data_IF_976347852191
#
_entry.id   IF_976347852191
#
_cell.length_a   1.000
_cell.length_b   1.000
_cell.length_c   1.000
_cell.angle_alpha   90.00
_cell.angle_beta   90.00
_cell.angle_gamma   90.00
#
_symmetry.space_group_name_H-M   'P 1'
#
loop_
_entity.id
_entity.type
_entity.pdbx_description
1 polymer ?
#
# COMPACT_ATOMS: atom_id res chain seq x y z
N UNK A 1 21.79 -18.25 -3.19
CA UNK A 1 20.97 -16.86 -2.31
C UNK A 1 21.28 -16.51 -1.10
N UNK A 2 22.43 -17.33 -0.40
CA UNK A 2 23.17 -17.22 0.90
C UNK A 2 24.10 -15.70 0.27
N UNK A 3 24.42 -15.64 -0.63
CA UNK A 3 25.89 -15.06 -1.12
C UNK A 3 25.66 -13.36 -1.33
N UNK A 4 24.38 -13.46 -1.30
CA UNK A 4 24.14 -11.58 -1.87
C UNK A 4 23.77 -10.70 -0.92
N UNK A 5 23.10 -10.89 0.13
CA UNK A 5 22.63 -9.84 1.06
C UNK A 5 24.20 -9.85 1.92
N UNK A 6 24.89 -11.12 2.42
CA UNK A 6 26.39 -10.61 2.83
C UNK A 6 27.28 -10.00 2.12
N UNK A 7 27.03 -9.83 0.67
CA UNK A 7 28.46 -9.38 -0.23
C UNK A 7 27.82 -8.08 -0.39
N UNK A 8 26.75 -7.19 -0.30
CA UNK A 8 26.53 -5.96 0.43
C UNK A 8 26.80 -5.17 1.75
N UNK A 9 27.03 -5.85 2.41
CA UNK A 9 27.26 -5.36 3.61
C UNK A 9 29.01 -5.76 4.05
N UNK A 10 29.48 -6.86 3.40
CA UNK A 10 30.77 -6.76 3.12
C UNK A 10 31.94 -5.56 2.09
N UNK A 11 30.92 -5.43 1.43
CA UNK A 11 31.58 -4.24 0.73
C UNK A 11 32.09 -2.99 1.09
N UNK A 12 31.07 -2.71 2.28
CA UNK A 12 31.17 -1.17 2.69
C UNK A 12 32.09 -1.11 4.19
N UNK A 13 32.35 -2.53 4.57
CA UNK A 13 33.37 -2.46 5.29
C UNK A 13 34.75 -2.63 4.88
N UNK A 14 34.92 -2.90 3.37
CA UNK A 14 36.28 -3.17 2.95
C UNK A 14 36.56 -2.01 2.44
N UNK A 15 36.13 -0.39 2.64
CA UNK A 15 36.71 0.81 1.81
C UNK A 15 37.97 1.39 2.58
N UNK A 16 39.07 1.08 2.01
CA UNK A 16 40.35 1.81 2.55
C UNK A 16 40.17 3.31 3.45
N UNK A 17 40.22 3.07 4.65
CA UNK A 17 40.62 4.56 5.11
C UNK A 17 41.90 5.11 4.25
N UNK A 18 42.42 5.69 3.32
CA UNK A 18 43.51 6.30 3.28
C UNK A 18 43.09 7.94 3.31
N UNK A 19 43.10 8.69 4.55
CA UNK A 19 44.27 9.73 4.89
C UNK A 19 44.82 10.59 3.91
N UNK A 20 45.78 11.68 4.58
CA UNK A 20 45.48 13.01 3.89
C UNK A 20 47.03 13.39 3.28
N UNK A 21 46.87 14.33 2.54
CA UNK A 21 47.86 15.13 1.26
C UNK A 21 48.41 16.49 1.87
N UNK A 22 49.66 16.35 2.64
CA UNK A 22 50.25 17.52 3.26
C UNK A 22 51.38 18.07 2.17
N UNK A 23 51.17 19.33 1.71
CA UNK A 23 52.24 20.12 2.01
C UNK A 23 52.37 21.17 1.29
N UNK A 24 51.89 22.54 1.99
CA UNK A 24 52.23 23.73 0.95
C UNK A 24 51.88 24.70 2.16
N UNK A 25 53.17 25.36 3.18
CA UNK A 25 53.15 26.41 4.01
C UNK A 25 54.24 27.69 3.29
N UNK A 26 53.88 28.87 3.69
CA UNK A 26 52.57 29.77 4.16
C UNK A 26 52.38 31.06 3.62
N UNK A 27 51.04 31.79 3.84
CA UNK A 27 51.75 33.37 3.74
C UNK A 27 50.68 33.70 5.07
N UNK A 28 51.12 34.78 5.77
CA UNK A 28 51.30 35.36 6.84
C UNK A 28 49.54 35.90 6.69
N UNK A 29 48.51 36.13 7.45
CA UNK A 29 47.91 37.13 7.82
C UNK A 29 46.74 36.81 9.03
N UNK A 30 46.91 37.81 10.15
CA UNK A 30 46.07 37.52 11.13
C UNK A 30 44.36 38.16 11.50
N UNK A 31 44.08 38.00 12.11
CA UNK A 31 43.20 38.83 12.95
C UNK A 31 41.46 39.10 12.53
N UNK A 32 40.38 39.16 13.13
CA UNK A 32 39.94 38.05 14.17
C UNK A 32 38.49 37.76 14.38
N UNK A 33 38.05 36.50 15.02
CA UNK A 33 36.55 36.32 15.47
C UNK A 33 36.28 37.51 16.14
N UNK A 34 34.36 37.46 15.98
CA UNK A 34 33.69 38.58 16.16
C UNK A 34 32.58 37.82 17.14
N UNK A 35 32.99 38.31 18.64
CA UNK A 35 32.59 37.60 20.51
C UNK A 35 31.08 37.69 19.71
N UNK A 36 30.67 36.75 20.12
CA UNK A 36 28.81 36.39 21.46
C UNK A 36 28.93 37.38 22.75
N UNK A 37 28.05 38.37 23.09
CA UNK A 37 27.86 38.39 24.23
C UNK A 37 26.89 37.49 25.33
N UNK A 38 27.14 37.85 26.91
CA UNK A 38 27.02 36.65 27.33
C UNK A 38 25.38 36.92 28.04
N UNK A 39 25.02 35.61 28.97
CA UNK A 39 23.52 36.16 29.46
C UNK A 39 23.33 36.57 30.56
N UNK A 40 21.89 36.71 30.76
CA UNK A 40 21.57 36.07 32.15
C UNK A 40 19.98 35.79 32.41
N UNK A 41 19.42 35.34 33.12
CA UNK A 41 17.96 34.46 33.40
C UNK A 41 17.28 34.80 34.14
N UNK A 42 16.23 33.94 34.78
CA UNK A 42 14.98 33.98 34.51
C UNK A 42 14.47 35.02 36.10
N UNK A 43 13.04 35.68 35.81
CA UNK A 43 12.23 36.11 36.68
C UNK A 43 11.16 35.82 37.11
N UNK A 44 10.69 34.81 38.02
CA UNK A 44 9.19 34.11 38.82
C UNK A 44 9.11 35.26 39.65
N UNK A 45 7.42 35.59 39.12
CA UNK A 45 6.83 36.40 40.50
C UNK A 45 5.29 35.65 40.09
N UNK A 46 4.63 35.01 40.91
CA UNK A 46 3.16 35.38 41.36
C UNK A 46 3.10 35.39 42.64
N UNK A 47 2.52 36.63 43.64
CA UNK A 47 0.82 35.85 43.50
C UNK A 47 -0.30 36.47 43.51
N UNK A 48 -1.65 36.05 43.59
CA UNK A 48 -2.74 36.43 44.79
C UNK A 48 -3.53 37.26 43.88
N UNK A 49 -4.98 36.12 44.66
CA UNK A 49 -5.97 37.25 44.85
C UNK A 49 -7.20 36.54 43.28
N UNK A 50 -7.98 35.44 43.64
CA UNK A 50 -9.54 35.22 44.56
C UNK A 50 -10.55 35.56 43.48
N UNK A 51 -12.01 35.05 43.93
CA UNK A 51 -13.07 34.80 43.48
C UNK A 51 -13.70 34.11 42.03
N UNK A 52 -14.52 33.31 42.40
CA UNK A 52 -15.09 32.29 43.64
C UNK A 52 -16.34 31.39 42.16
N UNK A 53 -16.23 29.96 43.40
CA UNK A 53 -17.00 29.25 43.64
C UNK A 53 -18.80 29.28 42.40
N UNK A 54 -18.69 27.86 42.11
CA UNK A 54 -20.37 27.45 41.93
C UNK A 54 -20.31 25.81 41.60
N UNK A 55 -20.66 25.21 42.69
CA UNK A 55 -21.03 23.67 43.10
C UNK A 55 -22.03 23.52 42.26
N UNK A 56 -21.94 22.03 41.71
CA UNK A 56 -23.20 21.39 41.29
C UNK A 56 -23.30 20.13 41.12
N UNK A 57 -22.90 18.99 41.66
CA UNK A 57 -23.62 17.80 41.89
C UNK A 57 -24.50 16.88 41.88
N UNK A 58 -24.90 16.21 40.67
CA UNK A 58 -26.46 16.14 41.01
C UNK A 58 -26.53 13.88 39.89
N UNK A 59 -27.09 13.02 41.14
CA UNK A 59 -27.10 11.68 40.91
C UNK A 59 -28.59 11.61 40.21
N UNK A 60 -28.72 10.96 39.86
CA UNK A 60 -30.60 10.91 39.38
C UNK A 60 -30.32 9.12 38.75
N UNK A 61 -31.08 8.17 39.24
CA UNK A 61 -31.22 7.36 38.80
C UNK A 61 -33.16 7.17 38.41
N UNK A 62 -33.47 6.55 37.36
CA UNK A 62 -34.95 6.31 37.37
C UNK A 62 -35.11 5.51 36.11
N UNK A 63 -35.81 4.06 36.57
CA UNK A 63 -36.46 3.16 36.09
C UNK A 63 -38.26 3.54 35.49
N UNK A 64 -38.33 2.17 34.48
CA UNK A 64 -38.93 1.57 34.31
C UNK A 64 -40.54 2.10 33.10
N UNK A 65 -40.86 1.42 32.40
CA UNK A 65 -42.21 0.90 31.60
C UNK A 65 -41.70 1.22 29.96
N UNK A 66 -42.56 0.31 28.94
CA UNK A 66 -43.30 -0.80 28.92
C UNK A 66 -44.18 -0.61 27.96
N UNK A 67 -44.47 -1.46 26.88
CA UNK A 67 -45.97 -1.36 25.97
C UNK A 67 -45.20 -2.18 24.54
N UNK A 68 -45.72 -3.38 23.80
CA UNK A 68 -46.87 -3.67 24.06
C UNK A 68 -47.19 -4.15 22.73
N UNK A 69 -47.80 -5.00 22.23
CA UNK A 69 -48.85 -5.76 21.36
C UNK A 69 -48.31 -5.28 19.82
N UNK A 70 -48.27 -6.35 18.91
CA UNK A 70 -48.89 -7.75 18.65
C UNK A 70 -50.16 -7.07 17.62
N UNK A 71 -50.34 -8.03 16.56
CA UNK A 71 -50.86 -7.93 15.27
C UNK A 71 -50.30 -8.97 13.80
N UNK A 72 -50.57 -9.93 14.26
CA UNK A 72 -50.70 -11.52 13.17
C UNK A 72 -52.15 -10.91 12.28
N UNK A 73 -52.11 -11.20 10.92
CA UNK A 73 -52.72 -12.83 10.64
C UNK A 73 -52.82 -12.85 8.52
N UNK A 74 -52.77 -13.63 8.11
CA UNK A 74 -53.59 -14.68 7.13
C UNK A 74 -53.50 -14.16 5.20
N UNK A 75 -52.75 -14.48 4.96
CA UNK A 75 -53.06 -15.48 3.10
C UNK A 75 -54.55 -14.99 3.06
N UNK A 76 -54.36 -14.72 1.62
CA UNK A 76 -55.77 -15.46 0.25
C UNK A 76 -54.81 -15.29 -0.96
N UNK A 77 -54.95 -16.90 -1.65
CA UNK A 77 -54.97 -16.94 -2.78
C UNK A 77 -55.99 -16.62 -4.15
N UNK A 78 -55.70 -16.47 -5.30
CA UNK A 78 -56.85 -16.02 -6.51
C UNK A 78 -56.10 -16.02 -7.27
N UNK A 79 -56.27 -16.91 -8.55
CA UNK A 79 -55.72 -17.13 -9.96
C UNK A 79 -56.73 -16.18 -10.71
N UNK A 80 -56.89 -15.62 -11.79
CA UNK A 80 -57.50 -15.51 -12.81
C UNK A 80 -57.23 -14.64 -14.25
N UNK A 81 -57.18 -15.40 -15.55
CA UNK A 81 -56.63 -14.41 -16.65
C UNK A 81 -58.11 -13.50 -17.01
N UNK A 82 -57.89 -12.46 -17.97
CA UNK A 82 -58.77 -12.26 -19.14
C UNK A 82 -59.29 -10.44 -18.84
N UNK A 83 -58.74 -10.05 -20.13
CA UNK A 83 -58.90 -9.38 -21.08
C UNK A 83 -58.97 -7.76 -20.47
N UNK A 84 -58.05 -6.95 -22.07
CA UNK A 84 -58.22 -5.72 -22.23
C UNK A 84 -59.30 -5.17 -22.98
N UNK A 85 -59.86 -3.75 -23.22
CA UNK A 85 -59.22 -2.41 -23.74
C UNK A 85 -59.40 -1.23 -23.11
N UNK A 86 -58.36 -0.49 -23.95
CA UNK A 86 -58.32 0.71 -24.66
C UNK A 86 -57.43 1.44 -25.15
N UNK A 87 -56.57 1.98 -25.96
CA UNK A 87 -55.48 2.58 -26.10
C UNK A 87 -56.33 4.26 -26.63
N UNK A 88 -55.35 5.40 -26.72
CA UNK A 88 -54.22 5.12 -27.35
C UNK A 88 -53.42 6.61 -27.17
N UNK A 89 -52.02 6.35 -27.29
CA UNK A 89 -50.92 7.72 -27.37
C UNK A 89 -49.50 7.27 -27.62
N UNK A 90 -49.03 7.62 -28.83
CA UNK A 90 -47.66 7.15 -29.48
C UNK A 90 -46.28 8.03 -28.89
N UNK A 91 -45.02 7.59 -29.05
CA UNK A 91 -43.85 8.15 -29.88
C UNK A 91 -42.80 6.98 -28.91
N UNK A 92 -41.98 7.33 -30.37
CA UNK A 92 -41.02 5.66 -30.23
C UNK A 92 -39.09 6.13 -30.31
N UNK A 93 -38.80 5.14 -30.06
CA UNK A 93 -37.64 5.16 -29.83
C UNK A 93 -36.63 4.62 -31.30
N UNK A 94 -35.24 5.01 -31.26
CA UNK A 94 -34.24 5.05 -32.39
C UNK A 94 -33.53 4.32 -32.07
N UNK A 95 -33.42 2.83 -32.66
CA UNK A 95 -32.10 1.77 -32.58
C UNK A 95 -31.17 2.58 -33.47
N UNK A 96 -29.76 2.15 -33.09
CA UNK A 96 -28.30 2.33 -34.24
C UNK A 96 -27.74 1.02 -34.47
N UNK A 97 -27.68 0.65 -35.73
CA UNK A 97 -27.24 -1.04 -36.50
C UNK A 97 -25.48 -0.43 -36.45
N UNK A 98 -24.90 -1.44 -36.70
CA UNK A 98 -23.32 -1.42 -36.09
C UNK A 98 -22.40 -0.87 -37.39
N UNK A 99 -21.40 -0.59 -37.21
CA UNK A 99 -20.52 -0.52 -38.20
C UNK A 99 -18.67 -0.60 -37.79
N UNK A 100 -17.98 -1.42 -38.28
CA UNK A 100 -16.57 -1.65 -38.12
C UNK A 100 -15.64 -0.62 -38.11
N UNK A 101 -14.79 -0.96 -37.41
CA UNK A 101 -13.36 -0.87 -37.10
C UNK A 101 -12.72 0.73 -37.09
N UNK A 102 -12.74 1.72 -36.18
CA UNK A 102 -11.26 2.32 -35.23
C UNK A 102 -11.01 2.14 -33.76
N UNK A 103 -9.30 1.60 -34.09
CA UNK A 103 -8.94 1.85 -32.68
C UNK A 103 -8.73 3.17 -31.80
N UNK A 104 -10.34 2.95 -31.07
CA UNK A 104 -9.90 4.28 -30.46
C UNK A 104 -9.32 4.07 -28.81
N UNK A 105 -8.62 4.60 -28.67
CA UNK A 105 -7.87 5.05 -27.02
C UNK A 105 -9.22 4.98 -26.15
N UNK A 106 -9.52 4.10 -25.00
CA UNK A 106 -10.33 3.90 -24.39
C UNK A 106 -10.25 5.47 -23.27
N UNK A 107 -11.59 5.89 -23.13
CA UNK A 107 -11.97 6.78 -22.24
C UNK A 107 -12.17 6.06 -20.74
N UNK A 108 -11.21 7.23 -19.94
CA UNK A 108 -11.64 6.64 -18.34
C UNK A 108 -12.52 6.74 -18.09
N UNK A 109 -13.95 6.34 -18.26
CA UNK A 109 -14.92 6.30 -17.78
C UNK A 109 -15.71 5.32 -16.21
N UNK A 110 -14.37 4.95 -15.62
CA UNK A 110 -14.69 4.47 -14.09
C UNK A 110 -14.70 5.71 -13.50
N UNK A 111 -15.35 5.02 -12.19
CA UNK A 111 -15.52 6.06 -11.23
C UNK A 111 -14.24 6.11 -10.17
N UNK A 112 -13.66 7.26 -10.25
CA UNK A 112 -12.47 7.46 -9.51
C UNK A 112 -12.87 7.18 -7.60
N UNK A 113 -11.40 6.84 -7.04
CA UNK A 113 -12.26 6.48 -5.52
C UNK A 113 -11.84 7.79 -4.77
N UNK A 114 -12.20 8.04 -4.21
CA UNK A 114 -12.45 9.60 -3.19
C UNK A 114 -10.77 9.29 -2.98
N UNK A 115 -10.16 10.38 -2.71
CA UNK A 115 -8.85 10.85 -2.55
C UNK A 115 -8.66 11.21 -0.72
N UNK A 116 -7.88 10.48 -0.42
CA UNK A 116 -7.12 10.61 0.93
C UNK A 116 -6.86 12.02 1.56
N UNK A 117 -6.95 12.85 2.79
CA UNK A 117 -6.72 14.02 2.63
C UNK A 117 -4.89 13.77 2.61
N UNK A 118 -4.38 15.03 1.76
CA UNK A 118 -2.98 15.29 1.75
C UNK A 118 -3.12 16.75 0.63
N UNK A 119 -1.59 16.83 0.17
CA UNK A 119 -1.10 17.67 -0.97
C UNK A 119 -1.63 16.58 -2.33
N UNK A 120 -2.28 17.21 -3.11
CA UNK A 120 -2.76 16.62 -4.46
C UNK A 120 -1.75 16.31 -5.44
N UNK A 121 -1.05 15.50 -5.98
CA UNK A 121 0.40 15.84 -6.84
C UNK A 121 -0.37 14.82 -7.96
N UNK A 122 0.53 15.39 -9.47
CA UNK A 122 0.08 14.62 -10.83
C UNK A 122 1.39 14.12 -11.63
N UNK A 123 1.82 13.51 -12.09
CA UNK A 123 2.69 13.32 -13.11
C UNK A 123 2.16 12.93 -14.88
N UNK A 124 2.96 13.69 -16.00
CA UNK A 124 2.07 13.08 -17.07
C UNK A 124 2.34 11.27 -17.24
N UNK A 125 0.95 11.00 -17.74
CA UNK A 125 0.94 9.46 -17.91
C UNK A 125 1.79 9.11 -19.41
N UNK A 126 1.98 7.64 -19.28
CA UNK A 126 2.45 6.76 -20.52
C UNK A 126 3.59 6.30 -20.24
N UNK A 127 4.85 6.26 -21.01
CA UNK A 127 5.86 5.73 -20.27
C UNK A 127 6.68 6.28 -19.62
N UNK A 128 7.35 5.65 -18.76
CA UNK A 128 8.38 6.41 -17.49
C UNK A 128 9.31 5.93 -17.89
N UNK A 129 10.36 6.49 -17.87
CA UNK A 129 11.90 6.33 -18.18
C UNK A 129 12.71 6.39 -16.79
N UNK A 130 11.83 7.18 -15.68
CA UNK A 130 12.54 7.32 -14.26
C UNK A 130 11.32 7.14 -13.17
N UNK A 131 11.85 7.04 -12.21
CA UNK A 131 10.39 6.35 -11.01
C UNK A 131 9.82 7.74 -10.92
N UNK A 132 8.54 8.06 -10.49
CA UNK A 132 7.61 8.82 -9.59
C UNK A 132 7.86 8.77 -8.33
N UNK A 133 8.08 9.83 -7.36
CA UNK A 133 8.23 9.76 -6.01
C UNK A 133 7.20 10.45 -6.05
N UNK A 134 6.44 9.68 -4.77
CA UNK A 134 5.26 9.92 -4.28
C UNK A 134 5.86 10.68 -2.91
N UNK A 135 5.84 12.03 -2.43
CA UNK A 135 6.83 12.38 -1.07
C UNK A 135 5.93 12.28 0.01
N UNK A 136 6.10 13.01 0.89
CA UNK A 136 5.86 12.41 2.33
C UNK A 136 4.90 13.22 2.29
N UNK A 137 3.52 12.33 2.88
CA UNK A 137 2.02 12.99 3.10
C UNK A 137 1.26 13.50 1.71
N UNK A 138 2.28 13.66 0.50
CA UNK A 138 1.49 13.48 -0.86
C UNK A 138 0.46 12.70 -1.13
N UNK A 139 -0.61 13.35 -2.09
CA UNK A 139 -1.30 12.00 -2.70
C UNK A 139 -1.05 12.21 -4.41
N UNK A 140 -0.44 11.01 -4.80
CA UNK A 140 -0.67 11.32 -6.48
C UNK A 140 -1.91 10.28 -6.46
N UNK A 141 -2.63 11.04 -7.18
CA UNK A 141 -3.81 11.23 -8.33
C UNK A 141 -3.68 10.95 -9.83
N UNK A 142 -4.02 9.34 -10.02
CA UNK A 142 -3.49 9.27 -11.59
C UNK A 142 -4.90 9.21 -12.55
N UNK A 143 -5.76 9.81 -11.69
CA UNK A 143 -7.00 9.95 -12.45
C UNK A 143 -7.74 8.90 -13.49
N UNK A 144 -7.28 7.45 -13.43
CA UNK A 144 -7.45 6.23 -14.38
C UNK A 144 -6.62 6.01 -15.42
N UNK A 145 -5.29 7.26 -15.22
CA UNK A 145 -4.20 6.96 -16.45
C UNK A 145 -3.72 6.26 -16.49
N UNK A 146 -2.94 5.59 -17.43
CA UNK A 146 -1.70 4.78 -17.41
C UNK A 146 -0.51 5.34 -17.28
N UNK A 147 0.53 4.52 -16.37
CA UNK A 147 2.03 4.56 -16.58
C UNK A 147 2.56 3.45 -16.46
N UNK A 148 3.53 3.60 -17.66
CA UNK A 148 4.30 2.27 -17.69
C UNK A 148 5.65 2.43 -17.73
N UNK A 149 6.34 1.56 -16.86
CA UNK A 149 7.29 1.32 -16.87
C UNK A 149 8.17 1.54 -17.78
N UNK A 150 9.45 2.23 -18.81
CA UNK A 150 10.02 2.02 -19.71
C UNK A 150 11.75 1.61 -19.46
N UNK A 151 12.37 1.40 -20.33
CA UNK A 151 13.43 0.61 -20.40
C UNK A 151 14.54 1.77 -19.50
N UNK A 152 14.16 3.00 -18.96
CA UNK A 152 15.00 3.62 -17.93
C UNK A 152 15.00 2.75 -16.59
N UNK A 153 13.75 2.14 -16.65
CA UNK A 153 13.44 1.44 -15.12
C UNK A 153 13.51 -0.28 -15.10
N UNK A 154 13.71 -0.75 -16.17
CA UNK A 154 14.07 -1.99 -16.65
C UNK A 154 13.75 -3.09 -17.43
N UNK A 155 13.56 -4.01 -17.68
CA UNK A 155 13.45 -4.78 -18.94
C UNK A 155 11.85 -5.78 -18.51
N UNK A 156 11.99 -6.09 -17.26
CA UNK A 156 10.30 -6.49 -17.16
C UNK A 156 11.03 -7.97 -16.86
N UNK A 157 12.10 -8.68 -16.92
CA UNK A 157 12.39 -10.01 -16.29
C UNK A 157 12.09 -9.87 -14.95
N UNK A 158 12.88 -10.80 -14.50
CA UNK A 158 12.63 -11.36 -12.67
C UNK A 158 14.00 -11.44 -12.02
N UNK A 159 14.94 -9.73 -13.07
CA UNK A 159 16.48 -8.98 -12.63
C UNK A 159 15.78 -8.73 -11.24
N UNK A 160 16.67 -8.63 -10.26
CA UNK A 160 16.54 -7.99 -8.59
C UNK A 160 17.00 -6.28 -8.74
N UNK A 161 17.57 -6.19 -9.87
CA UNK A 161 18.35 -4.59 -9.78
C UNK A 161 16.73 -3.83 -10.86
N UNK A 162 15.65 -3.89 -11.12
CA UNK A 162 15.17 -3.11 -11.49
C UNK A 162 14.98 -1.98 -10.48
N UNK A 163 14.61 -0.57 -11.02
CA UNK A 163 14.14 0.30 -10.10
C UNK A 163 12.68 0.36 -10.64
N UNK A 164 12.13 0.77 -9.34
CA UNK A 164 10.28 0.87 -8.93
C UNK A 164 9.70 2.23 -10.00
N UNK A 165 8.70 1.66 -10.51
CA UNK A 165 7.44 2.57 -11.32
C UNK A 165 7.10 3.69 -10.48
N UNK A 166 7.11 3.31 -9.00
CA UNK A 166 6.45 4.70 -7.97
C UNK A 166 7.23 4.45 -6.17
N UNK A 167 8.12 5.60 -6.37
CA UNK A 167 8.58 5.08 -4.69
C UNK A 167 7.74 5.94 -3.73
N UNK A 168 6.68 5.38 -2.79
CA UNK A 168 6.14 6.23 -1.89
C UNK A 168 7.16 6.60 -0.70
N UNK A 169 6.81 7.95 0.08
CA UNK A 169 7.60 7.99 0.97
C UNK A 169 6.62 7.95 1.82
N UNK A 170 6.69 7.68 3.20
CA UNK A 170 6.25 8.13 4.74
C UNK A 170 5.03 9.04 4.48
N UNK A 171 3.52 8.43 4.48
CA UNK A 171 2.50 9.20 4.96
C UNK A 171 1.86 9.16 3.10
N UNK A 172 2.99 8.71 2.18
CA UNK A 172 2.40 9.35 0.87
C UNK A 172 1.21 8.37 0.50
N UNK A 173 0.36 8.59 -0.62
CA UNK A 173 -0.69 7.76 -0.87
C UNK A 173 -0.81 7.88 -2.38
N UNK A 174 -1.02 6.39 -3.57
CA UNK A 174 -1.23 6.55 -4.61
C UNK A 174 -2.54 6.14 -4.96
N UNK A 175 -3.17 6.92 -5.73
CA UNK A 175 -4.17 6.62 -5.92
C UNK A 175 -4.80 6.62 -7.27
N UNK A 176 -5.74 6.08 -7.90
CA UNK A 176 -6.58 5.90 -9.30
C UNK A 176 -5.68 5.73 -10.45
N UNK A 177 -4.27 4.70 -10.05
CA UNK A 177 -3.47 4.66 -11.43
C UNK A 177 -3.70 2.91 -11.57
N UNK A 178 -3.70 3.45 -13.52
CA UNK A 178 -3.31 1.97 -14.02
C UNK A 178 -1.39 1.98 -13.91
N UNK A 179 -1.14 0.67 -13.99
CA UNK A 179 0.50 0.38 -14.33
C UNK A 179 0.43 -0.68 -15.01
N UNK A 180 1.80 -0.79 -15.60
CA UNK A 180 2.59 -1.91 -15.84
C UNK A 180 4.13 -1.25 -16.98
N UNK A 181 3.93 -2.48 -17.76
CA UNK A 181 5.48 -2.40 -18.43
C UNK A 181 6.65 -3.41 -17.77
N UNK A 182 7.92 -2.10 -17.68
CA UNK A 182 8.81 -3.03 -16.84
C UNK A 182 8.78 -2.22 -15.60
N UNK A 183 10.07 -2.74 -14.58
CA UNK A 183 10.93 -1.95 -13.70
C UNK A 183 9.99 -3.07 -12.38
N UNK A 184 9.95 -2.37 -11.40
CA UNK A 184 9.89 -2.95 -10.01
C UNK A 184 8.10 -2.78 -9.33
N UNK A 185 7.63 -2.46 -9.81
CA UNK A 185 6.24 -1.88 -9.10
C UNK A 185 6.04 -0.36 -8.47
N UNK A 186 5.35 -0.88 -7.43
CA UNK A 186 5.42 0.10 -5.97
C UNK A 186 5.97 -0.16 -5.01
N UNK A 187 7.46 0.99 -4.46
CA UNK A 187 8.04 0.45 -3.33
C UNK A 187 7.19 1.78 -2.24
N UNK A 188 7.05 1.15 -1.45
CA UNK A 188 6.50 1.66 -0.03
C UNK A 188 7.71 1.72 1.16
N UNK A 189 8.17 2.96 1.10
CA UNK A 189 9.60 3.25 1.91
C UNK A 189 9.21 3.18 3.52
N UNK A 190 7.61 2.85 3.85
CA UNK A 190 7.48 3.75 5.34
C UNK A 190 5.51 3.75 4.94
N UNK A 191 4.85 4.10 6.02
CA UNK A 191 3.35 3.92 5.90
C UNK A 191 3.29 4.57 4.99
N UNK A 192 1.79 3.96 4.31
CA UNK A 192 1.40 4.67 3.19
C UNK A 192 -0.12 3.87 2.52
N UNK A 193 -1.02 4.44 1.36
CA UNK A 193 -2.02 3.84 0.64
C UNK A 193 -1.68 3.56 -0.83
N UNK A 194 -2.55 2.85 -1.15
CA UNK A 194 -2.75 2.41 -2.99
C UNK A 194 -4.14 2.08 -3.02
N UNK A 195 -4.78 3.16 -3.45
CA UNK A 195 -6.48 2.85 -3.39
C UNK A 195 -6.54 3.11 -4.76
N UNK A 196 -7.60 2.57 -5.46
CA UNK A 196 -8.09 1.86 -6.92
C UNK A 196 -7.05 2.25 -7.80
N UNK A 197 -5.79 1.29 -7.56
CA UNK A 197 -4.78 1.22 -8.43
C UNK A 197 -5.07 0.27 -9.14
N UNK A 198 -4.81 -0.25 -10.77
CA UNK A 198 -4.95 -1.51 -11.34
C UNK A 198 -3.55 -1.77 -12.23
N UNK A 199 -2.64 -2.68 -11.24
CA UNK A 199 -1.63 -3.42 -12.56
C UNK A 199 -2.03 -4.32 -12.82
N UNK A 200 -1.47 -3.72 -14.34
CA UNK A 200 -2.33 -4.53 -15.65
C UNK A 200 -1.21 -5.61 -16.60
N UNK A 201 -0.26 -5.47 -16.04
CA UNK A 201 0.45 -6.56 -15.93
C UNK A 201 1.63 -6.83 -15.15
N UNK A 202 1.96 -7.49 -13.97
CA UNK A 202 3.03 -7.09 -12.60
C UNK A 202 4.35 -7.62 -13.65
N UNK A 203 5.23 -7.09 -13.25
CA UNK A 203 6.27 -7.57 -13.83
C UNK A 203 7.54 -8.67 -12.79
N UNK A 204 8.05 -7.54 -11.85
CA UNK A 204 8.93 -8.40 -11.52
C UNK A 204 7.64 -8.95 -10.25
N UNK A 205 7.64 -7.73 -9.78
CA UNK A 205 6.37 -7.79 -8.15
C UNK A 205 5.78 -6.43 -8.58
N UNK A 206 4.29 -6.45 -8.06
CA UNK A 206 3.41 -5.32 -7.86
C UNK A 206 3.66 -4.25 -7.00
N UNK A 207 4.14 -4.50 -5.85
CA UNK A 207 4.12 -4.01 -4.63
C UNK A 207 5.75 -4.47 -3.90
N UNK A 208 6.30 -3.23 -3.35
CA UNK A 208 7.45 -4.24 -2.29
C UNK A 208 7.08 -3.07 -0.63
N UNK A 209 6.93 -3.69 -0.18
CA UNK A 209 7.20 -3.13 1.00
C UNK A 209 8.65 -3.58 1.80
N UNK A 210 9.64 -2.13 1.69
CA UNK A 210 10.95 -1.93 2.08
C UNK A 210 11.32 -2.57 3.23
N UNK A 211 12.42 -3.45 3.25
CA UNK A 211 13.62 -3.71 4.02
C UNK A 211 14.32 -2.98 4.65
N UNK A 212 15.05 -2.44 5.29
CA UNK A 212 16.72 -1.41 5.35
C UNK A 212 16.96 -1.36 4.05
N UNK A 213 17.75 -2.65 3.36
CA UNK A 213 18.37 -2.27 2.35
C UNK A 213 17.69 -1.36 0.78
N UNK A 214 16.34 -1.80 0.88
CA UNK A 214 15.62 -1.22 -0.01
C UNK A 214 15.30 0.38 -0.18
N UNK A 215 15.17 0.13 1.23
CA UNK A 215 14.58 1.61 2.17
C UNK A 215 16.23 2.34 1.73
N UNK A 216 17.25 2.16 2.05
CA UNK A 216 18.17 2.88 1.43
C UNK A 216 18.67 3.37 0.26
N UNK A 217 18.19 2.30 -0.64
CA UNK A 217 18.12 2.93 -2.53
C UNK A 217 17.37 3.44 -2.56
N UNK A 218 16.06 3.10 -1.78
CA UNK A 218 14.77 4.29 -2.66
C UNK A 218 14.95 5.61 -1.78
N UNK A 219 15.40 5.84 -0.58
CA UNK A 219 15.87 7.31 -0.31
C UNK A 219 17.03 7.83 -0.86
N UNK A 220 18.10 7.69 -1.70
CA UNK A 220 18.61 7.79 -2.82
C UNK A 220 17.96 8.55 -3.97
N UNK A 221 16.77 7.77 -4.29
CA UNK A 221 16.07 7.74 -5.35
C UNK A 221 14.88 9.31 -5.11
N UNK A 222 14.75 9.11 -4.00
CA UNK A 222 13.29 9.95 -2.93
C UNK A 222 14.16 11.54 -2.95
N UNK A 223 15.35 11.41 -2.57
CA UNK A 223 16.52 12.03 -1.91
C UNK A 223 16.06 12.63 -0.33
N UNK A 224 15.58 11.54 0.41
CA UNK A 224 15.33 11.61 1.43
C UNK A 224 16.04 10.94 2.70
N UNK A 225 15.61 10.71 3.55
CA UNK A 225 16.22 9.97 5.01
C UNK A 225 15.45 8.02 4.47
N UNK A 226 16.19 7.70 4.83
CA UNK A 226 15.77 5.82 5.30
C UNK A 226 14.90 5.84 6.43
N UNK A 227 14.98 6.67 7.34
CA UNK A 227 14.51 6.55 8.67
C UNK A 227 13.39 5.96 9.01
N UNK A 228 12.66 5.06 9.66
CA UNK A 228 11.40 5.02 9.80
C UNK A 228 11.38 5.12 11.24
N UNK A 229 10.38 5.27 11.91
CA UNK A 229 10.37 5.53 13.09
C UNK A 229 8.60 4.30 13.25
N UNK A 230 9.14 3.02 13.94
CA UNK A 230 8.12 1.65 14.63
C UNK A 230 8.39 1.08 13.12
N UNK A 231 6.28 0.58 13.50
CA UNK A 231 6.29 -0.14 12.31
C UNK A 231 5.36 0.71 11.17
N UNK A 232 6.22 0.39 9.90
CA UNK A 232 5.15 1.11 8.94
C UNK A 232 3.21 0.77 8.84
N UNK A 233 2.36 1.06 8.65
CA UNK A 233 1.37 0.73 7.79
C UNK A 233 1.14 0.96 6.43
N UNK A 234 0.86 -0.11 5.65
CA UNK A 234 0.75 -0.15 4.49
C UNK A 234 -1.01 -0.81 4.22
N UNK A 235 -1.54 0.26 2.89
CA UNK A 235 -2.91 0.04 3.14
C UNK A 235 -2.90 -0.54 1.50
N UNK A 236 -3.13 -1.47 0.79
CA UNK A 236 -3.84 -1.70 -0.17
C UNK A 236 -5.43 -1.88 -0.60
N UNK A 237 -6.12 -1.14 -0.89
CA UNK A 237 -7.28 -1.12 -1.02
C UNK A 237 -7.88 -1.02 -2.53
N UNK A 238 -9.01 -1.81 -2.82
CA UNK A 238 -9.59 -1.79 -3.57
C UNK A 238 -8.69 -1.71 -5.09
N UNK A 239 -7.76 -2.29 -4.97
CA UNK A 239 -6.54 -3.00 -6.22
C UNK A 239 -6.90 -3.92 -6.70
N UNK A 240 -6.17 -4.07 -8.32
CA UNK A 240 -6.38 -5.33 -8.95
C UNK A 240 -4.81 -5.50 -9.40
N UNK A 241 -4.48 -6.75 -9.79
CA UNK A 241 -3.23 -7.15 -9.53
C UNK A 241 -3.35 -8.80 -10.63
N UNK A 242 -2.74 -8.15 -12.09
CA UNK A 242 -2.82 -9.39 -12.90
C UNK A 242 -1.27 -9.85 -13.60
N UNK A 243 -1.06 -11.38 -14.06
CA UNK A 243 -0.48 -11.96 -14.48
C UNK A 243 0.93 -11.96 -13.53
N UNK A 244 0.93 -11.69 -12.44
CA UNK A 244 1.94 -11.72 -11.41
C UNK A 244 2.44 -13.16 -11.77
N UNK A 245 3.97 -13.23 -12.28
CA UNK A 245 4.72 -14.63 -12.83
C UNK A 245 5.26 -15.37 -11.10
N UNK A 246 5.21 -14.67 -10.29
CA UNK A 246 5.83 -15.43 -9.23
C UNK A 246 4.80 -14.30 -8.04
N UNK A 247 5.48 -13.27 -7.18
CA UNK A 247 4.50 -11.92 -6.02
C UNK A 247 3.95 -11.22 -6.33
N UNK A 248 2.91 -11.18 -5.87
CA UNK A 248 2.31 -9.70 -6.20
C UNK A 248 3.02 -8.69 -4.91
N UNK A 249 2.81 -8.91 -4.22
CA UNK A 249 3.53 -8.26 -2.68
C UNK A 249 4.59 -9.04 -2.65
N UNK A 250 6.20 -7.70 -2.51
CA UNK A 250 7.30 -8.34 -1.45
C UNK A 250 6.89 -7.92 0.14
N UNK A 251 7.09 -8.72 0.88
CA UNK A 251 7.88 -7.99 2.25
C UNK A 251 8.83 -8.18 2.61
N UNK A 252 9.60 -6.90 2.45
CA UNK A 252 11.22 -7.03 3.09
C UNK A 252 11.84 -6.50 4.42
N UNK A 253 10.61 -5.94 5.25
CA UNK A 253 10.75 -5.17 6.71
C UNK A 253 9.32 -5.44 7.04
N UNK A 254 9.71 -5.45 8.29
CA UNK A 254 8.44 -5.22 9.48
C UNK A 254 7.11 -4.05 8.87
N UNK A 255 6.18 -4.92 8.56
CA UNK A 255 4.61 -3.80 8.21
C UNK A 255 3.28 -3.95 9.08
N UNK A 256 2.43 -3.50 9.18
CA UNK A 256 1.34 -3.80 9.57
C UNK A 256 0.58 -3.65 8.15
N UNK A 257 0.29 -4.51 7.50
CA UNK A 257 -0.68 -4.81 6.09
C UNK A 257 -1.89 -4.94 6.38
N UNK A 258 -2.73 -4.27 5.18
CA UNK A 258 -4.16 -4.19 5.18
C UNK A 258 -4.33 -4.16 3.75
N UNK A 259 -4.40 -5.49 3.33
CA UNK A 259 -5.08 -5.75 2.01
C UNK A 259 -6.80 -6.00 2.13
N UNK A 260 -7.61 -5.36 1.47
CA UNK A 260 -8.58 -5.08 1.81
C UNK A 260 -9.46 -4.59 0.32
N UNK A 261 -10.51 -5.33 -0.28
CA UNK A 261 -11.34 -5.56 -1.42
C UNK A 261 -10.22 -5.33 -2.82
N UNK A 262 -9.22 -6.26 -2.57
CA UNK A 262 -8.61 -6.47 -4.43
C UNK A 262 -8.84 -7.65 -4.38
N UNK A 263 -8.60 -7.68 -5.95
CA UNK A 263 -8.66 -8.56 -6.84
C UNK A 263 -7.00 -9.22 -7.37
N UNK A 264 -6.94 -9.93 -7.15
CA UNK A 264 -5.46 -11.14 -8.03
C UNK A 264 -6.19 -11.94 -9.49
N UNK A 265 -5.92 -11.70 -10.10
CA UNK A 265 -6.09 -12.77 -11.31
C UNK A 265 -4.72 -13.12 -11.66
N UNK A 266 -4.23 -14.34 -11.42
CA UNK A 266 -3.26 -14.68 -11.99
C UNK A 266 -2.07 -14.30 -10.57
N UNK A 267 -1.45 -15.36 -9.97
CA UNK A 267 0.02 -15.08 -9.38
C UNK A 267 0.58 -16.33 -8.78
N UNK A 268 2.04 -16.22 -8.55
CA UNK A 268 2.25 -17.54 -7.72
C UNK A 268 1.87 -17.20 -6.57
N UNK A 269 2.62 -16.31 -6.06
CA UNK A 269 1.90 -16.16 -4.27
C UNK A 269 1.25 -14.64 -4.29
N UNK A 270 -0.19 -14.43 -3.69
CA UNK A 270 -0.16 -13.08 -3.50
C UNK A 270 0.78 -12.15 -2.53
N UNK A 271 1.00 -12.86 -1.30
CA UNK A 271 2.01 -11.98 -0.49
C UNK A 271 3.26 -12.69 0.02
N UNK A 272 4.22 -12.41 -0.04
CA UNK A 272 5.20 -12.94 0.27
C UNK A 272 6.51 -12.22 0.96
N UNK A 273 7.16 -12.60 2.58
CA UNK A 273 7.87 -11.89 3.02
C UNK A 273 9.30 -12.34 2.35
N UNK A 274 9.84 -11.69 2.51
CA UNK A 274 11.52 -12.28 2.14
C UNK A 274 11.53 -13.42 2.49
N UNK A 275 12.12 -14.46 1.47
CA UNK A 275 12.14 -16.26 1.57
C UNK A 275 13.47 -16.28 2.53
N UNK A 276 13.49 -17.15 3.55
CA UNK A 276 14.76 -17.61 3.99
C UNK A 276 14.66 -16.83 5.38
N UNK A 277 14.44 -15.52 5.51
CA UNK A 277 14.52 -14.39 6.20
C UNK A 277 13.80 -14.76 7.32
N UNK A 278 14.67 -14.69 8.72
CA UNK A 278 13.39 -14.66 9.71
C UNK A 278 12.89 -13.72 10.61
N UNK A 279 13.72 -12.48 10.11
CA UNK A 279 13.40 -11.38 11.05
C UNK A 279 12.20 -10.22 10.40
N UNK A 280 11.43 -10.74 9.62
CA UNK A 280 10.52 -10.36 9.29
C UNK A 280 9.08 -10.45 10.16
N UNK A 281 8.68 -9.18 10.54
CA UNK A 281 7.56 -9.52 11.48
C UNK A 281 6.70 -8.66 11.16
N UNK A 282 6.08 -8.79 10.03
CA UNK A 282 4.83 -8.16 9.46
C UNK A 282 3.46 -9.13 9.87
N UNK A 283 2.45 -8.05 10.26
CA UNK A 283 1.30 -8.53 10.37
C UNK A 283 0.13 -8.05 8.94
N UNK A 284 -0.16 -9.29 8.69
CA UNK A 284 -1.19 -8.71 7.15
C UNK A 284 -2.68 -9.00 7.86
N UNK A 285 -3.50 -8.09 7.05
CA UNK A 285 -4.86 -8.49 7.19
C UNK A 285 -4.97 -8.59 5.64
N UNK A 286 -6.04 -9.54 5.31
CA UNK A 286 -6.54 -9.76 4.01
C UNK A 286 -8.33 -9.86 4.45
N UNK A 287 -8.91 -8.82 3.80
CA UNK A 287 -10.29 -9.16 4.12
C UNK A 287 -11.34 -8.41 2.55
N UNK A 288 -11.99 -9.34 2.36
CA UNK A 288 -13.07 -8.71 1.31
C UNK A 288 -12.17 -9.21 -0.25
N UNK A 289 -11.58 -9.77 -0.21
CA UNK A 289 -10.18 -10.05 -1.46
C UNK A 289 -11.12 -11.53 -2.29
N UNK A 290 -10.75 -11.16 -3.57
CA UNK A 290 -11.45 -12.21 -4.84
C UNK A 290 -9.45 -13.02 -5.24
N UNK A 291 -8.92 -13.25 -4.72
CA UNK A 291 -7.66 -13.95 -5.40
C UNK A 291 -7.81 -15.06 -6.39
N UNK A 292 -7.90 -14.62 -7.79
CA UNK A 292 -8.12 -15.99 -8.68
C UNK A 292 -6.54 -16.00 -9.37
N UNK A 293 -6.91 -17.73 -9.84
CA UNK A 293 -5.40 -18.47 -10.68
C UNK A 293 -4.32 -18.27 -9.67
N UNK A 294 -4.42 -18.56 -8.55
CA UNK A 294 -3.36 -18.38 -7.28
C UNK A 294 -2.71 -19.60 -7.03
N UNK A 295 -1.53 -20.15 -7.83
CA UNK A 295 -0.65 -21.30 -8.39
C UNK A 295 0.08 -22.53 -6.83
N UNK A 296 0.13 -21.03 -5.45
CA UNK A 296 1.12 -21.91 -4.62
C UNK A 296 0.40 -21.37 -3.16
N UNK A 297 0.47 -19.90 -3.17
CA UNK A 297 -0.63 -19.35 -1.82
C UNK A 297 -0.80 -18.07 -1.91
N UNK A 298 -1.65 -17.42 -0.74
CA UNK A 298 -2.15 -15.88 -1.03
C UNK A 298 -0.90 -15.91 0.30
N UNK A 299 -0.82 -15.99 1.09
CA UNK A 299 0.22 -15.69 2.11
C UNK A 299 1.30 -16.71 2.31
N UNK A 300 2.79 -16.42 2.19
CA UNK A 300 3.42 -17.30 2.26
C UNK A 300 4.50 -16.57 3.26
N UNK A 301 5.41 -17.26 3.92
CA UNK A 301 6.37 -16.52 5.12
C UNK A 301 6.68 -17.87 5.26
N UNK A 302 8.25 -17.62 5.65
CA UNK A 302 9.35 -18.61 6.44
C UNK A 302 9.82 -17.62 7.55
N UNK A 303 9.41 -16.75 8.42
CA UNK A 303 9.61 -15.62 9.53
C UNK A 303 8.48 -16.16 10.46
N UNK A 304 8.52 -16.36 11.75
CA UNK A 304 8.12 -16.87 12.40
C UNK A 304 7.56 -15.88 13.29
N UNK A 305 8.16 -14.60 12.90
CA UNK A 305 7.33 -13.10 13.82
C UNK A 305 5.96 -12.68 12.79
N UNK A 306 5.86 -13.24 11.00
CA UNK A 306 5.07 -13.11 10.81
C UNK A 306 3.90 -13.14 10.53
N UNK A 307 2.68 -13.05 10.68
CA UNK A 307 0.85 -13.33 10.45
C UNK A 307 0.18 -12.85 9.53
N UNK A 308 -0.79 -13.49 9.26
CA UNK A 308 -1.61 -13.15 8.74
C UNK A 308 -3.45 -13.66 9.61
N UNK A 309 -4.15 -12.29 9.23
CA UNK A 309 -5.51 -12.42 9.35
C UNK A 309 -6.08 -12.83 7.73
N UNK A 310 -7.17 -13.90 8.02
CA UNK A 310 -8.13 -13.37 6.66
C UNK A 310 -9.63 -13.98 7.42
N UNK A 311 -10.08 -12.33 6.18
CA UNK A 311 -11.92 -12.74 6.52
C UNK A 311 -12.74 -12.59 5.27
N UNK A 312 -13.77 -13.36 5.03
CA UNK A 312 -14.44 -13.30 3.47
C UNK A 312 -13.27 -12.87 2.52
N UNK A 313 -12.60 -13.78 2.24
CA UNK A 313 -11.43 -14.11 1.25
C UNK A 313 -12.30 -15.27 0.33
N UNK A 314 -12.05 -15.08 -0.83
CA UNK A 314 -12.67 -15.90 -2.17
C UNK A 314 -11.05 -16.05 -2.86
N UNK A 315 -11.06 -17.50 -2.51
CA UNK A 315 -9.27 -17.75 -3.66
C UNK A 315 -9.67 -19.18 -4.02
N UNK A 316 -9.07 -19.56 -5.30
CA UNK A 316 -8.62 -20.60 -5.43
C UNK A 316 -7.37 -21.51 -5.27
N UNK A 317 -6.33 -20.58 -4.52
CA UNK A 317 -4.93 -21.04 -4.12
C UNK A 317 -5.21 -22.42 -3.54
N UNK A 318 -4.35 -23.38 -3.75
CA UNK A 318 -4.12 -24.33 -3.37
C UNK A 318 -3.51 -24.07 -2.03
N UNK A 319 -3.27 -23.57 -1.20
CA UNK A 319 -2.97 -22.74 0.22
C UNK A 319 -3.30 -21.48 0.37
N UNK A 320 -4.59 -21.36 1.56
CA UNK A 320 -4.59 -19.69 1.90
C UNK A 320 -3.39 -19.13 2.52
N UNK A 321 -2.67 -19.72 3.05
CA UNK A 321 -0.76 -20.11 4.38
C UNK A 321 -0.37 -20.92 3.90
N UNK A 322 0.63 -20.42 3.73
CA UNK A 322 2.07 -21.35 4.19
C UNK A 322 3.17 -20.76 4.83
N UNK A 323 2.87 -21.32 6.50
CA UNK A 323 3.99 -20.77 7.67
C UNK A 323 4.65 -22.07 8.25
N UNK A 324 5.72 -21.60 9.17
CA UNK A 324 5.98 -22.24 10.18
C UNK A 324 4.79 -22.55 10.96
N UNK A 325 4.32 -22.33 11.39
CA UNK A 325 3.38 -22.35 12.71
C UNK A 325 1.85 -21.72 12.00
N UNK A 326 1.05 -22.75 12.38
CA UNK A 326 -0.51 -22.75 12.75
C UNK A 326 -1.17 -21.44 12.41
N UNK A 327 -0.84 -21.35 13.80
CA UNK A 327 -1.15 -20.11 15.57
C UNK A 327 -1.01 -18.94 14.42
N UNK A 328 0.10 -18.62 13.20
CA UNK A 328 0.18 -17.52 12.11
C UNK A 328 -0.67 -17.28 11.42
N UNK A 329 -2.37 -18.34 11.39
CA UNK A 329 -2.93 -17.99 10.08
C UNK A 329 -3.83 -17.90 10.61
N UNK A 330 -4.90 -16.75 11.45
CA UNK A 330 -6.00 -16.75 12.09
C UNK A 330 -7.04 -16.40 10.41
N UNK A 331 -7.78 -17.20 10.50
CA UNK A 331 -9.01 -17.64 9.90
C UNK A 331 -8.76 -18.31 8.22
N UNK A 332 -7.67 -18.54 8.27
CA UNK A 332 -7.24 -19.56 7.18
C UNK A 332 -8.03 -20.94 7.40
N UNK A 333 -8.49 -21.03 6.40
CA UNK A 333 -8.50 -22.85 6.15
C UNK A 333 -7.82 -24.22 5.71
N UNK A 334 -6.86 -23.89 4.76
CA UNK A 334 -5.59 -24.15 3.76
C UNK A 334 -4.75 -23.90 4.33
N UNK A 335 -4.22 -24.25 5.50
CA UNK A 335 -2.98 -24.14 6.30
C UNK A 335 -1.88 -24.99 5.51
N UNK A 336 -0.60 -24.93 5.34
CA UNK A 336 0.46 -25.67 4.86
C UNK A 336 2.08 -24.91 5.28
N UNK A 337 2.60 -26.03 5.24
CA UNK A 337 3.92 -25.69 5.51
C UNK A 337 4.90 -26.38 4.14
N UNK A 338 6.16 -25.22 4.39
CA UNK A 338 7.00 -25.40 2.82
C UNK A 338 8.38 -24.93 3.61
N UNK A 339 9.65 -25.68 3.50
CA UNK A 339 11.07 -25.59 4.13
C UNK A 339 11.53 -24.38 3.34
N UNK A 340 12.24 -23.45 3.05
CA UNK A 340 12.78 -22.66 2.62
C UNK A 340 13.75 -23.31 1.53
N UNK A 341 13.74 -23.36 0.08
CA UNK A 341 14.91 -24.48 -0.47
C UNK A 341 15.74 -23.36 -1.03
N UNK A 342 16.07 -21.96 -1.28
CA UNK A 342 17.00 -21.75 -2.16
C UNK A 342 16.14 -21.02 -3.33
#
# INVERSE_FOLDING_TARGET
>A
MLAYCMQRMLKDMLQPQDQPSSDGQPTTNSNPTPSMPPSNPPCSTNPGGQHGSGSGAGNGNGNNGGNGGNGSNTSGTGAGNGASPTHPGHSATPTPTPTDGAHGTPSPTGTQAPLPPGKVVTAPAGIQNKTIVVHKGEVFDGKGQLYTGGPGLGDGSQNEHQQPLFVVEDGGSLCNVRMGGTGDGVHFMASGKMVNCVNEDVSEDAVTIDGQGNREHDAGIAGCSPEVSGRPKVEIINCTFKNAADKVVQDNGAADVVMSGDTVNGAGKVFRTNGGHSDVDSHVQIENCNFNQVKEAVFRTDAPGATVKISNLKTDAPNEVIAPEASQAIGATRIGHKTYSG
#
